data_IF_793148408206
#
_entry.id   IF_793148408206
#
_cell.length_a   1.000
_cell.length_b   1.000
_cell.length_c   1.000
_cell.angle_alpha   90.00
_cell.angle_beta   90.00
_cell.angle_gamma   90.00
#
_symmetry.space_group_name_H-M   'P 1'
#
loop_
_entity.id
_entity.type
_entity.pdbx_description
1 polymer ?
2 non-polymer ?
3 non-polymer ?
4 non-polymer ?
5 water ?
#
# COMPACT_ATOMS: atom_id res chain seq x y z
N UNK A 5 -42.82 2.64 -6.93
CA UNK A 5 -41.68 2.02 -7.65
C UNK A 5 -40.41 2.85 -7.45
N UNK A 6 -39.27 2.27 -7.80
CA UNK A 6 -38.04 3.04 -7.92
C UNK A 6 -37.65 3.12 -9.40
N UNK A 7 -37.65 4.34 -9.95
CA UNK A 7 -37.34 4.52 -11.36
C UNK A 7 -35.85 4.57 -11.63
N UNK A 8 -35.47 4.41 -12.90
CA UNK A 8 -34.07 4.47 -13.28
C UNK A 8 -33.48 5.84 -12.93
N UNK A 9 -34.28 6.88 -13.11
CA UNK A 9 -33.88 8.24 -12.77
C UNK A 9 -33.56 8.40 -11.29
N UNK A 10 -34.50 8.02 -10.43
CA UNK A 10 -34.32 8.13 -9.00
C UNK A 10 -33.14 7.28 -8.53
N UNK A 11 -32.94 6.14 -9.18
CA UNK A 11 -31.93 5.18 -8.76
C UNK A 11 -30.53 5.64 -9.14
N UNK A 12 -30.43 6.40 -10.22
CA UNK A 12 -29.14 6.87 -10.70
C UNK A 12 -28.53 7.86 -9.70
N UNK A 13 -29.36 8.79 -9.25
CA UNK A 13 -28.96 9.78 -8.26
C UNK A 13 -28.65 9.12 -6.91
N UNK A 14 -29.59 8.32 -6.43
CA UNK A 14 -29.46 7.67 -5.13
C UNK A 14 -28.22 6.79 -5.07
N UNK A 15 -27.91 6.08 -6.15
CA UNK A 15 -26.75 5.21 -6.20
C UNK A 15 -25.45 5.98 -5.97
N UNK A 16 -25.27 7.12 -6.63
CA UNK A 16 -24.09 7.93 -6.40
C UNK A 16 -24.01 8.38 -4.94
N UNK A 17 -25.15 8.77 -4.39
CA UNK A 17 -25.20 9.19 -2.99
C UNK A 17 -24.69 8.07 -2.09
N UNK A 18 -25.20 6.87 -2.31
CA UNK A 18 -24.79 5.70 -1.54
C UNK A 18 -23.31 5.39 -1.71
N UNK A 19 -22.82 5.43 -2.96
CA UNK A 19 -21.40 5.18 -3.21
C UNK A 19 -20.54 6.15 -2.42
N UNK A 20 -20.94 7.42 -2.41
CA UNK A 20 -20.17 8.45 -1.72
C UNK A 20 -20.14 8.23 -0.21
N UNK A 21 -21.29 7.92 0.37
CA UNK A 21 -21.38 7.74 1.81
C UNK A 21 -20.66 6.45 2.24
N UNK A 22 -20.88 5.37 1.49
CA UNK A 22 -20.27 4.09 1.79
C UNK A 22 -18.75 4.09 1.62
N UNK A 23 -18.27 4.71 0.55
CA UNK A 23 -16.82 4.79 0.34
C UNK A 23 -16.18 5.64 1.43
N UNK A 24 -16.90 6.65 1.91
CA UNK A 24 -16.38 7.46 3.01
C UNK A 24 -16.29 6.63 4.28
N UNK A 25 -17.31 5.80 4.51
CA UNK A 25 -17.27 4.87 5.65
C UNK A 25 -16.17 3.83 5.46
N UNK A 26 -15.97 3.40 4.22
CA UNK A 26 -14.96 2.40 3.92
C UNK A 26 -13.57 3.01 4.10
N UNK A 27 -13.44 4.29 3.79
CA UNK A 27 -12.18 5.01 4.01
C UNK A 27 -11.80 5.03 5.50
N UNK A 28 -12.74 5.42 6.35
CA UNK A 28 -12.50 5.53 7.78
C UNK A 28 -12.10 4.18 8.37
N UNK A 29 -12.78 3.13 7.90
CA UNK A 29 -12.65 1.79 8.49
C UNK A 29 -11.42 1.04 8.00
N UNK A 30 -11.15 1.10 6.69
CA UNK A 30 -10.05 0.35 6.09
C UNK A 30 -8.78 1.15 5.94
N UNK A 31 -8.90 2.46 5.77
CA UNK A 31 -7.72 3.29 5.55
C UNK A 31 -7.23 3.98 6.82
N UNK A 32 -8.16 4.42 7.65
CA UNK A 32 -7.79 5.08 8.91
C UNK A 32 -7.87 4.10 10.08
N UNK A 33 -8.39 2.91 9.81
CA UNK A 33 -8.58 1.91 10.85
C UNK A 33 -9.31 2.53 12.04
N UNK A 34 -10.31 3.37 11.74
CA UNK A 34 -11.07 4.05 12.77
C UNK A 34 -12.49 4.37 12.30
N UNK A 35 -13.35 3.34 12.21
CA UNK A 35 -14.70 3.56 11.71
C UNK A 35 -15.46 4.59 12.55
N UNK A 36 -16.35 5.33 11.90
CA UNK A 36 -17.16 6.32 12.59
C UNK A 36 -18.55 5.77 12.91
N UNK A 37 -19.09 4.93 12.04
CA UNK A 37 -20.41 4.37 12.27
C UNK A 37 -20.37 2.88 12.60
N UNK A 38 -21.37 2.44 13.35
CA UNK A 38 -21.61 1.02 13.62
C UNK A 38 -21.76 0.25 12.30
N UNK A 39 -21.34 -1.00 12.30
CA UNK A 39 -21.40 -1.82 11.10
C UNK A 39 -22.80 -1.88 10.50
N UNK A 40 -23.81 -1.98 11.36
CA UNK A 40 -25.18 -2.18 10.89
C UNK A 40 -25.63 -0.99 10.06
N UNK A 41 -25.05 0.17 10.34
CA UNK A 41 -25.37 1.36 9.55
C UNK A 41 -24.80 1.20 8.15
N UNK A 42 -23.57 0.67 8.06
CA UNK A 42 -22.94 0.45 6.78
C UNK A 42 -23.69 -0.62 5.98
N UNK A 43 -24.05 -1.70 6.65
CA UNK A 43 -24.64 -2.87 6.00
C UNK A 43 -26.01 -2.53 5.41
N UNK A 44 -26.75 -1.68 6.12
CA UNK A 44 -28.06 -1.23 5.68
C UNK A 44 -27.97 -0.43 4.39
N UNK A 45 -27.05 0.53 4.37
CA UNK A 45 -26.82 1.33 3.17
C UNK A 45 -26.27 0.48 2.04
N UNK A 46 -25.36 -0.42 2.38
CA UNK A 46 -24.75 -1.31 1.40
C UNK A 46 -25.82 -2.16 0.74
N UNK A 47 -26.72 -2.71 1.55
CA UNK A 47 -27.83 -3.51 1.04
C UNK A 47 -28.71 -2.71 0.09
N UNK A 48 -28.96 -1.45 0.42
CA UNK A 48 -29.80 -0.61 -0.43
C UNK A 48 -29.12 -0.45 -1.79
N UNK A 49 -27.82 -0.21 -1.77
CA UNK A 49 -27.06 -0.08 -2.99
C UNK A 49 -27.11 -1.36 -3.82
N UNK A 50 -26.93 -2.49 -3.17
CA UNK A 50 -26.97 -3.78 -3.86
C UNK A 50 -28.32 -3.99 -4.54
N UNK A 51 -29.40 -3.58 -3.87
CA UNK A 51 -30.72 -3.72 -4.44
C UNK A 51 -30.84 -2.88 -5.71
N UNK A 52 -30.34 -1.65 -5.63
CA UNK A 52 -30.43 -0.75 -6.78
C UNK A 52 -29.61 -1.28 -7.95
N UNK A 53 -28.44 -1.84 -7.63
CA UNK A 53 -27.55 -2.33 -8.68
C UNK A 53 -28.09 -3.61 -9.27
N UNK A 54 -28.85 -4.36 -8.48
CA UNK A 54 -29.42 -5.61 -8.95
C UNK A 54 -30.56 -5.29 -9.93
N UNK A 55 -31.38 -4.32 -9.57
CA UNK A 55 -32.49 -3.91 -10.41
C UNK A 55 -31.98 -3.19 -11.66
N UNK A 56 -31.02 -2.29 -11.49
CA UNK A 56 -30.46 -1.53 -12.61
C UNK A 56 -28.96 -1.73 -12.72
N UNK A 57 -28.54 -2.87 -13.29
CA UNK A 57 -27.13 -3.23 -13.36
C UNK A 57 -26.24 -2.23 -14.09
N UNK A 58 -26.84 -1.39 -14.93
CA UNK A 58 -26.06 -0.39 -15.65
C UNK A 58 -25.55 0.70 -14.71
N UNK A 59 -26.10 0.74 -13.49
CA UNK A 59 -25.68 1.74 -12.50
C UNK A 59 -24.43 1.31 -11.74
N UNK A 60 -23.95 0.09 -12.01
CA UNK A 60 -22.74 -0.39 -11.38
C UNK A 60 -21.53 0.39 -11.90
N UNK A 61 -20.72 0.90 -10.98
CA UNK A 61 -19.53 1.68 -11.34
C UNK A 61 -18.31 1.06 -10.69
N UNK A 62 -17.12 1.28 -11.27
CA UNK A 62 -15.89 0.69 -10.72
C UNK A 62 -15.57 1.13 -9.29
N UNK A 63 -16.05 2.31 -8.90
CA UNK A 63 -15.78 2.80 -7.55
C UNK A 63 -16.91 2.48 -6.56
N UNK A 64 -17.85 1.64 -7.00
CA UNK A 64 -18.87 1.17 -6.08
C UNK A 64 -18.32 0.09 -5.16
N UNK A 65 -18.62 0.19 -3.86
CA UNK A 65 -18.13 -0.74 -2.85
C UNK A 65 -18.59 -2.19 -3.02
N UNK A 66 -19.60 -2.41 -3.86
CA UNK A 66 -20.06 -3.76 -4.13
C UNK A 66 -19.02 -4.56 -4.91
N UNK A 67 -18.14 -3.87 -5.62
CA UNK A 67 -17.20 -4.51 -6.52
C UNK A 67 -15.97 -5.08 -5.80
N UNK A 68 -15.87 -4.82 -4.50
CA UNK A 68 -14.74 -5.28 -3.71
C UNK A 68 -14.68 -6.79 -3.61
N UNK A 69 -15.81 -7.45 -3.89
CA UNK A 69 -15.90 -8.89 -3.75
C UNK A 69 -15.33 -9.58 -4.99
N UNK A 70 -15.01 -8.79 -6.01
CA UNK A 70 -14.37 -9.34 -7.20
C UNK A 70 -15.37 -10.00 -8.13
N UNK A 71 -14.85 -10.76 -9.09
CA UNK A 71 -15.72 -11.44 -10.04
C UNK A 71 -14.98 -11.89 -11.28
N UNK A 72 -14.13 -11.02 -11.82
CA UNK A 72 -13.40 -11.33 -13.05
C UNK A 72 -12.45 -12.51 -12.83
N UNK A 73 -12.23 -13.29 -13.90
CA UNK A 73 -11.24 -14.37 -13.87
C UNK A 73 -10.32 -14.22 -15.09
N UNK A 74 -9.04 -13.94 -14.85
CA UNK A 74 -8.10 -13.70 -15.94
C UNK A 74 -7.53 -15.01 -16.49
N UNK A 75 -6.98 -14.96 -17.71
CA UNK A 75 -6.23 -16.08 -18.27
C UNK A 75 -4.80 -16.01 -17.76
N UNK A 76 -4.28 -14.78 -17.69
CA UNK A 76 -2.96 -14.55 -17.15
C UNK A 76 -2.81 -13.07 -16.89
N UNK A 77 -1.67 -12.65 -16.37
CA UNK A 77 -1.41 -11.23 -16.17
C UNK A 77 -0.65 -10.66 -17.36
N UNK A 78 -1.02 -9.45 -17.77
CA UNK A 78 -0.27 -8.72 -18.79
C UNK A 78 0.98 -8.13 -18.16
N UNK A 79 1.96 -7.80 -19.00
CA UNK A 79 3.19 -7.17 -18.52
C UNK A 79 2.89 -5.75 -18.10
N UNK A 80 3.46 -5.34 -16.96
CA UNK A 80 3.29 -3.98 -16.47
C UNK A 80 4.64 -3.28 -16.40
N UNK A 81 5.00 -2.54 -17.45
CA UNK A 81 6.28 -1.82 -17.41
C UNK A 81 6.29 -0.69 -16.38
N UNK A 82 7.45 -0.46 -15.78
CA UNK A 82 7.68 0.69 -14.90
C UNK A 82 8.71 1.59 -15.56
N UNK A 83 8.26 2.66 -16.22
CA UNK A 83 9.18 3.54 -16.93
C UNK A 83 10.04 4.32 -15.93
N UNK A 84 9.45 4.63 -14.79
CA UNK A 84 10.24 4.99 -13.61
C UNK A 84 10.45 3.69 -12.86
N UNK A 85 11.69 3.19 -12.86
CA UNK A 85 11.95 1.85 -12.32
C UNK A 85 11.64 1.76 -10.83
N UNK A 86 11.29 0.56 -10.38
CA UNK A 86 11.13 0.29 -8.95
C UNK A 86 12.39 -0.38 -8.44
N UNK A 87 13.23 0.39 -7.74
CA UNK A 87 14.52 -0.11 -7.26
C UNK A 87 14.32 -1.04 -6.06
N UNK A 88 15.39 -1.72 -5.65
CA UNK A 88 15.41 -2.35 -4.34
C UNK A 88 16.31 -1.55 -3.40
N UNK A 89 16.64 -2.11 -2.25
CA UNK A 89 17.38 -1.40 -1.22
C UNK A 89 18.69 -2.09 -0.86
N UNK A 90 19.73 -1.28 -0.62
CA UNK A 90 20.99 -1.77 -0.06
C UNK A 90 20.75 -2.10 1.42
N UNK A 91 21.50 -3.07 1.94
CA UNK A 91 21.26 -3.55 3.30
C UNK A 91 22.35 -3.19 4.32
N UNK A 92 21.94 -3.05 5.57
CA UNK A 92 22.86 -2.99 6.68
C UNK A 92 22.41 -3.97 7.75
N UNK A 93 23.34 -4.46 8.55
CA UNK A 93 23.02 -5.53 9.49
C UNK A 93 23.53 -5.22 10.88
N UNK A 94 24.38 -4.22 10.99
CA UNK A 94 24.98 -3.86 12.27
C UNK A 94 24.79 -2.37 12.54
N UNK A 95 25.00 -1.97 13.79
CA UNK A 95 24.98 -0.56 14.13
C UNK A 95 26.08 0.15 13.34
N UNK A 96 27.19 -0.54 13.14
CA UNK A 96 28.30 0.00 12.37
C UNK A 96 27.90 0.26 10.93
N UNK A 97 27.17 -0.67 10.34
CA UNK A 97 26.72 -0.53 8.96
C UNK A 97 25.88 0.74 8.77
N UNK A 98 25.08 1.06 9.76
CA UNK A 98 24.20 2.22 9.67
C UNK A 98 24.98 3.52 9.85
N UNK A 99 25.89 3.53 10.82
CA UNK A 99 26.71 4.71 11.03
C UNK A 99 27.65 4.92 9.85
N UNK A 100 28.09 3.84 9.22
CA UNK A 100 28.91 3.94 8.03
C UNK A 100 28.11 4.51 6.86
N UNK A 101 26.83 4.17 6.80
CA UNK A 101 25.95 4.71 5.77
C UNK A 101 25.83 6.21 5.98
N UNK A 102 25.61 6.61 7.23
CA UNK A 102 25.51 8.03 7.57
C UNK A 102 26.80 8.78 7.24
N UNK A 103 27.94 8.14 7.50
CA UNK A 103 29.22 8.78 7.20
C UNK A 103 29.37 9.01 5.70
N UNK A 104 28.92 8.05 4.90
CA UNK A 104 28.97 8.21 3.45
C UNK A 104 28.06 9.32 2.96
N UNK A 105 26.90 9.47 3.58
CA UNK A 105 25.93 10.48 3.18
C UNK A 105 26.47 11.87 3.49
N UNK A 106 27.00 12.05 4.70
CA UNK A 106 27.58 13.32 5.08
C UNK A 106 28.79 13.66 4.21
N UNK A 107 29.61 12.65 3.91
CA UNK A 107 30.74 12.86 3.02
C UNK A 107 30.30 13.38 1.67
N UNK A 108 29.22 12.84 1.14
CA UNK A 108 28.73 13.24 -0.18
C UNK A 108 27.99 14.57 -0.15
N UNK A 109 27.18 14.78 0.88
CA UNK A 109 26.36 16.00 0.97
C UNK A 109 27.17 17.18 1.53
N UNK A 110 27.97 16.92 2.56
CA UNK A 110 28.83 17.95 3.10
C UNK A 110 28.32 18.60 4.37
N UNK A 111 27.29 18.01 4.96
CA UNK A 111 26.65 18.56 6.16
C UNK A 111 25.81 17.48 6.81
N UNK A 112 25.42 17.67 8.10
CA UNK A 112 24.49 16.78 8.77
C UNK A 112 23.18 16.68 8.00
N UNK A 113 22.58 15.49 7.98
CA UNK A 113 21.39 15.23 7.18
C UNK A 113 20.31 14.50 7.98
N UNK A 114 19.06 14.92 7.80
CA UNK A 114 17.93 14.31 8.49
C UNK A 114 17.49 13.02 7.79
N UNK A 115 17.02 12.06 8.58
CA UNK A 115 16.49 10.83 8.02
C UNK A 115 15.04 10.63 8.42
N UNK A 116 14.21 10.27 7.44
CA UNK A 116 12.88 9.79 7.70
C UNK A 116 12.97 8.27 7.86
N UNK A 117 12.55 7.78 9.02
CA UNK A 117 12.65 6.35 9.31
C UNK A 117 11.30 5.65 9.29
N UNK A 118 11.25 4.54 8.55
CA UNK A 118 10.00 3.82 8.35
C UNK A 118 10.23 2.36 8.73
N UNK A 119 9.19 1.69 9.24
CA UNK A 119 9.23 0.24 9.42
C UNK A 119 9.25 -0.42 8.04
N UNK A 120 10.09 -1.44 7.88
CA UNK A 120 10.15 -2.17 6.61
C UNK A 120 9.10 -3.27 6.60
N UNK A 121 8.02 -3.02 5.88
CA UNK A 121 6.86 -3.91 5.85
C UNK A 121 7.21 -5.11 4.98
N UNK A 122 7.01 -6.31 5.52
CA UNK A 122 7.38 -7.54 4.83
C UNK A 122 6.23 -8.05 3.98
N UNK A 123 6.24 -7.69 2.69
CA UNK A 123 5.19 -8.16 1.81
C UNK A 123 5.56 -8.12 0.35
N UNK A 124 4.65 -7.61 -0.48
CA UNK A 124 4.88 -7.48 -1.92
C UNK A 124 4.86 -6.01 -2.32
N UNK A 125 5.87 -5.58 -3.06
CA UNK A 125 5.89 -4.21 -3.55
C UNK A 125 4.84 -4.04 -4.66
N UNK A 126 4.09 -2.94 -4.58
CA UNK A 126 3.08 -2.63 -5.59
C UNK A 126 3.18 -1.17 -6.04
N UNK A 127 2.70 -0.92 -7.26
CA UNK A 127 2.63 0.42 -7.82
C UNK A 127 1.19 0.69 -8.23
N UNK A 128 0.63 1.80 -7.76
CA UNK A 128 -0.79 2.11 -8.03
C UNK A 128 -0.89 3.37 -8.89
N UNK A 129 -1.41 3.24 -10.10
CA UNK A 129 -1.52 4.39 -11.00
C UNK A 129 -2.93 4.96 -11.04
N UNK A 130 -3.04 6.28 -10.97
CA UNK A 130 -4.34 6.94 -11.03
C UNK A 130 -4.41 8.02 -12.11
N UNK A 131 -5.50 8.03 -12.88
CA UNK A 131 -5.75 9.09 -13.86
C UNK A 131 -6.96 9.90 -13.42
N UNK A 132 -6.75 11.18 -13.14
CA UNK A 132 -7.83 12.06 -12.74
C UNK A 132 -8.59 11.49 -11.55
N UNK A 133 -7.86 10.86 -10.64
CA UNK A 133 -8.47 10.34 -9.42
C UNK A 133 -8.97 8.90 -9.52
N UNK A 134 -9.00 8.35 -10.72
CA UNK A 134 -9.52 6.99 -10.94
C UNK A 134 -8.41 5.93 -10.96
N UNK A 135 -8.57 4.86 -10.18
CA UNK A 135 -7.63 3.74 -10.20
C UNK A 135 -7.64 3.10 -11.59
N UNK A 136 -6.49 3.08 -12.25
CA UNK A 136 -6.43 2.50 -13.59
C UNK A 136 -5.36 1.41 -13.77
N UNK A 137 -4.38 1.36 -12.87
CA UNK A 137 -3.44 0.24 -12.91
C UNK A 137 -2.82 -0.12 -11.57
N UNK A 138 -2.77 -1.41 -11.30
CA UNK A 138 -2.01 -1.90 -10.17
C UNK A 138 -1.01 -2.93 -10.68
N UNK A 139 0.20 -2.89 -10.14
CA UNK A 139 1.27 -3.74 -10.65
C UNK A 139 2.26 -4.18 -9.58
N UNK A 140 2.79 -5.38 -9.74
CA UNK A 140 3.86 -5.88 -8.90
C UNK A 140 5.18 -5.24 -9.33
N UNK A 141 6.17 -5.27 -8.46
CA UNK A 141 7.49 -4.75 -8.81
C UNK A 141 8.18 -5.58 -9.89
N UNK A 142 7.93 -6.89 -9.88
CA UNK A 142 8.61 -7.77 -10.82
C UNK A 142 10.12 -7.62 -10.72
N UNK A 143 10.75 -7.28 -11.84
CA UNK A 143 12.21 -7.21 -11.90
C UNK A 143 12.70 -5.76 -11.81
N UNK A 144 11.79 -4.85 -11.56
CA UNK A 144 12.15 -3.46 -11.38
C UNK A 144 11.73 -2.59 -12.56
N UNK A 145 11.73 -3.17 -13.75
CA UNK A 145 11.35 -2.43 -14.95
C UNK A 145 10.12 -3.05 -15.62
N UNK A 146 9.89 -4.33 -15.38
CA UNK A 146 8.63 -4.94 -15.83
C UNK A 146 8.06 -5.88 -14.77
N UNK A 147 6.85 -5.55 -14.30
CA UNK A 147 6.13 -6.41 -13.38
C UNK A 147 4.89 -7.01 -14.01
N UNK A 148 3.97 -7.50 -13.17
CA UNK A 148 2.70 -8.03 -13.65
C UNK A 148 1.56 -7.06 -13.37
N UNK A 149 0.61 -6.97 -14.30
CA UNK A 149 -0.57 -6.13 -14.16
C UNK A 149 -1.60 -6.87 -13.31
N UNK A 150 -1.71 -6.49 -12.04
CA UNK A 150 -2.64 -7.16 -11.12
C UNK A 150 -3.72 -6.19 -10.68
N UNK A 151 -4.15 -5.34 -11.62
CA UNK A 151 -5.16 -4.32 -11.37
C UNK A 151 -6.44 -4.93 -10.80
N UNK A 152 -6.91 -6.01 -11.39
CA UNK A 152 -8.21 -6.55 -10.99
C UNK A 152 -8.17 -7.06 -9.55
N UNK A 153 -7.10 -7.75 -9.19
CA UNK A 153 -6.95 -8.25 -7.83
C UNK A 153 -6.90 -7.12 -6.80
N UNK A 154 -6.18 -6.06 -7.12
CA UNK A 154 -6.00 -4.97 -6.18
C UNK A 154 -7.28 -4.15 -6.02
N UNK A 155 -8.21 -4.33 -6.95
CA UNK A 155 -9.56 -3.79 -6.78
C UNK A 155 -10.24 -4.39 -5.56
N UNK A 156 -9.88 -5.62 -5.22
CA UNK A 156 -10.51 -6.28 -4.09
C UNK A 156 -9.86 -5.89 -2.76
N UNK A 157 -8.75 -5.19 -2.82
CA UNK A 157 -8.05 -4.81 -1.58
C UNK A 157 -8.67 -3.53 -1.01
N UNK A 158 -9.32 -3.66 0.15
CA UNK A 158 -10.26 -2.65 0.62
C UNK A 158 -9.61 -1.30 0.97
N UNK A 159 -8.31 -1.32 1.32
CA UNK A 159 -7.62 -0.10 1.68
C UNK A 159 -7.16 0.67 0.44
N UNK A 160 -7.26 0.02 -0.71
CA UNK A 160 -6.93 0.66 -1.98
C UNK A 160 -8.13 1.45 -2.54
N UNK A 161 -8.00 2.78 -2.61
CA UNK A 161 -9.07 3.65 -3.14
C UNK A 161 -9.33 3.45 -4.64
N UNK A 162 -10.60 3.31 -5.00
CA UNK A 162 -10.96 3.22 -6.41
C UNK A 162 -11.10 4.61 -7.03
N UNK A 163 -11.45 5.59 -6.21
CA UNK A 163 -11.46 6.98 -6.65
C UNK A 163 -10.93 7.87 -5.53
N UNK A 164 -9.92 8.68 -5.86
CA UNK A 164 -9.28 9.54 -4.88
C UNK A 164 -10.10 10.78 -4.52
N UNK A 165 -9.77 11.39 -3.39
CA UNK A 165 -10.44 12.58 -2.90
C UNK A 165 -10.44 13.73 -3.92
N UNK A 166 -9.27 14.04 -4.48
CA UNK A 166 -9.14 14.97 -5.59
C UNK A 166 -8.84 14.21 -6.87
N UNK A 167 -9.30 14.73 -8.02
CA UNK A 167 -9.09 14.11 -9.33
C UNK A 167 -7.65 14.20 -9.84
N UNK A 168 -6.72 13.71 -9.03
CA UNK A 168 -5.29 13.88 -9.26
C UNK A 168 -4.74 12.71 -10.10
N UNK A 169 -3.74 13.00 -10.95
CA UNK A 169 -3.07 11.95 -11.72
C UNK A 169 -1.68 11.66 -11.17
N UNK A 170 -1.56 10.53 -10.48
CA UNK A 170 -0.33 10.18 -9.77
C UNK A 170 -0.13 8.67 -9.83
N UNK A 171 1.12 8.23 -9.72
CA UNK A 171 1.39 6.83 -9.42
C UNK A 171 2.16 6.72 -8.11
N UNK A 172 1.60 5.95 -7.19
CA UNK A 172 2.17 5.83 -5.85
C UNK A 172 2.59 4.39 -5.62
N UNK A 173 3.50 4.19 -4.67
CA UNK A 173 4.04 2.86 -4.43
C UNK A 173 4.14 2.54 -2.94
N UNK A 174 3.92 1.28 -2.61
CA UNK A 174 4.07 0.84 -1.23
C UNK A 174 4.13 -0.67 -1.13
N UNK A 175 3.57 -1.21 -0.05
CA UNK A 175 3.61 -2.64 0.20
C UNK A 175 2.19 -3.16 0.39
N UNK A 176 1.89 -4.27 -0.28
CA UNK A 176 0.68 -5.03 0.01
C UNK A 176 1.13 -6.23 0.83
N UNK A 177 0.44 -6.49 1.93
CA UNK A 177 0.86 -7.54 2.85
C UNK A 177 -0.36 -8.24 3.42
N UNK A 178 -0.14 -9.37 4.07
CA UNK A 178 -1.21 -10.06 4.80
C UNK A 178 -0.94 -9.99 6.29
N UNK A 179 -1.87 -9.40 7.05
CA UNK A 179 -1.74 -9.32 8.52
C UNK A 179 -1.51 -10.69 9.13
N UNK A 180 -0.85 -10.72 10.30
CA UNK A 180 -0.55 -11.98 10.97
C UNK A 180 -1.80 -12.82 11.22
N UNK A 181 -2.83 -12.20 11.77
CA UNK A 181 -4.03 -12.93 12.15
C UNK A 181 -4.71 -13.55 10.92
N UNK A 182 -4.64 -12.87 9.78
CA UNK A 182 -5.21 -13.39 8.55
C UNK A 182 -4.36 -14.52 7.97
N UNK A 183 -3.04 -14.42 8.12
CA UNK A 183 -2.13 -15.48 7.71
C UNK A 183 -2.43 -16.75 8.51
N UNK A 184 -2.53 -16.62 9.82
CA UNK A 184 -2.90 -17.74 10.68
C UNK A 184 -4.20 -18.38 10.22
N UNK A 185 -5.21 -17.56 9.98
CA UNK A 185 -6.53 -18.06 9.64
C UNK A 185 -6.53 -18.77 8.29
N UNK A 186 -5.84 -18.19 7.32
CA UNK A 186 -5.78 -18.77 5.97
C UNK A 186 -5.09 -20.14 5.99
N UNK A 187 -4.01 -20.28 6.75
CA UNK A 187 -3.30 -21.54 6.79
C UNK A 187 -4.14 -22.65 7.44
N UNK A 188 -4.90 -22.30 8.46
CA UNK A 188 -5.83 -23.25 9.07
C UNK A 188 -6.82 -23.73 8.02
N UNK A 189 -7.35 -22.79 7.24
CA UNK A 189 -8.31 -23.10 6.19
C UNK A 189 -7.70 -24.04 5.16
N UNK A 190 -6.44 -23.82 4.83
CA UNK A 190 -5.73 -24.70 3.92
C UNK A 190 -5.48 -26.07 4.53
N UNK A 191 -5.20 -26.12 5.83
CA UNK A 191 -5.06 -27.39 6.52
C UNK A 191 -6.36 -28.17 6.46
N UNK A 192 -7.48 -27.48 6.63
CA UNK A 192 -8.79 -28.13 6.58
C UNK A 192 -9.08 -28.70 5.19
N UNK A 193 -8.60 -27.99 4.16
CA UNK A 193 -8.94 -28.35 2.79
C UNK A 193 -7.87 -29.20 2.11
N UNK A 194 -6.87 -29.62 2.87
CA UNK A 194 -5.87 -30.54 2.34
C UNK A 194 -4.81 -29.86 1.50
N UNK A 195 -4.54 -28.59 1.78
CA UNK A 195 -3.59 -27.81 1.00
C UNK A 195 -2.28 -27.59 1.75
N UNK A 196 -1.19 -27.42 1.01
CA UNK A 196 0.06 -27.00 1.61
C UNK A 196 -0.13 -25.59 2.15
N UNK A 197 0.35 -25.36 3.38
CA UNK A 197 0.23 -24.04 3.98
C UNK A 197 1.28 -23.11 3.38
N UNK A 198 1.06 -21.80 3.52
CA UNK A 198 2.12 -20.84 3.18
C UNK A 198 3.12 -20.77 4.33
N UNK A 199 4.40 -20.60 3.98
CA UNK A 199 5.48 -20.65 4.95
C UNK A 199 5.51 -19.42 5.83
N UNK A 200 5.05 -18.30 5.29
CA UNK A 200 5.00 -17.04 6.01
C UNK A 200 4.04 -16.09 5.28
N UNK A 201 3.60 -15.01 5.95
CA UNK A 201 2.61 -14.11 5.35
C UNK A 201 3.05 -13.39 4.07
N UNK A 202 4.36 -13.20 3.89
CA UNK A 202 4.87 -12.65 2.66
C UNK A 202 4.50 -13.58 1.50
N UNK A 203 4.80 -14.86 1.67
CA UNK A 203 4.50 -15.87 0.67
C UNK A 203 2.99 -15.97 0.46
N UNK A 204 2.23 -15.85 1.54
CA UNK A 204 0.77 -15.93 1.45
C UNK A 204 0.23 -14.78 0.60
N UNK A 205 0.80 -13.58 0.80
CA UNK A 205 0.36 -12.40 0.07
C UNK A 205 0.73 -12.48 -1.40
N UNK A 206 1.88 -13.07 -1.70
CA UNK A 206 2.35 -13.18 -3.08
C UNK A 206 1.55 -14.24 -3.84
N UNK A 207 1.29 -15.37 -3.18
CA UNK A 207 0.44 -16.38 -3.78
C UNK A 207 -0.97 -15.88 -4.00
N UNK A 208 -1.44 -15.03 -3.10
CA UNK A 208 -2.77 -14.43 -3.24
C UNK A 208 -2.83 -13.56 -4.49
N UNK A 209 -1.89 -12.64 -4.63
CA UNK A 209 -1.91 -11.70 -5.73
C UNK A 209 -1.58 -12.35 -7.07
N UNK A 210 -1.13 -13.61 -7.03
CA UNK A 210 -0.87 -14.39 -8.24
C UNK A 210 -2.13 -15.14 -8.69
N UNK A 211 -3.16 -15.14 -7.84
CA UNK A 211 -4.42 -15.79 -8.17
C UNK A 211 -5.09 -15.10 -9.35
N UNK A 212 -5.63 -15.89 -10.27
CA UNK A 212 -6.27 -15.34 -11.45
C UNK A 212 -7.76 -15.07 -11.22
N UNK A 213 -8.37 -15.83 -10.32
CA UNK A 213 -9.78 -15.61 -9.97
C UNK A 213 -9.85 -14.55 -8.88
N UNK A 214 -10.32 -13.36 -9.24
CA UNK A 214 -10.34 -12.23 -8.30
C UNK A 214 -11.27 -12.48 -7.10
N UNK A 215 -12.18 -13.43 -7.23
CA UNK A 215 -13.13 -13.72 -6.16
C UNK A 215 -12.40 -14.35 -4.97
N UNK A 216 -11.38 -15.14 -5.28
CA UNK A 216 -10.56 -15.75 -4.23
C UNK A 216 -9.73 -14.70 -3.51
N UNK A 217 -9.16 -13.79 -4.28
CA UNK A 217 -8.29 -12.75 -3.72
C UNK A 217 -9.05 -11.85 -2.74
N UNK A 218 -10.29 -11.49 -3.09
CA UNK A 218 -11.11 -10.63 -2.26
C UNK A 218 -11.37 -11.26 -0.89
N UNK A 219 -11.24 -12.57 -0.81
CA UNK A 219 -11.44 -13.28 0.44
C UNK A 219 -10.17 -13.33 1.29
N UNK A 220 -9.03 -12.91 0.73
CA UNK A 220 -7.72 -13.16 1.33
C UNK A 220 -7.24 -12.15 2.38
N UNK A 221 -8.03 -11.10 2.61
CA UNK A 221 -7.73 -10.15 3.68
C UNK A 221 -6.34 -9.53 3.51
N UNK A 222 -6.11 -8.84 2.40
CA UNK A 222 -4.84 -8.15 2.18
C UNK A 222 -4.95 -6.68 2.57
N UNK A 223 -3.83 -6.07 2.89
CA UNK A 223 -3.81 -4.66 3.25
C UNK A 223 -2.60 -3.96 2.64
N UNK A 224 -2.55 -2.63 2.75
CA UNK A 224 -1.49 -1.86 2.12
C UNK A 224 -0.90 -0.81 3.05
N UNK A 225 0.36 -0.47 2.79
CA UNK A 225 0.98 0.76 3.29
C UNK A 225 1.69 1.44 2.11
N UNK A 226 1.31 2.67 1.81
CA UNK A 226 1.96 3.41 0.73
C UNK A 226 3.04 4.33 1.29
N UNK A 227 4.20 4.37 0.64
CA UNK A 227 5.32 5.19 1.13
C UNK A 227 6.10 6.02 0.11
N UNK A 228 5.75 5.91 -1.17
CA UNK A 228 6.39 6.77 -2.17
C UNK A 228 5.55 7.04 -3.40
N UNK A 229 5.88 8.10 -4.12
CA UNK A 229 5.32 8.33 -5.44
C UNK A 229 6.42 8.27 -6.51
N UNK A 230 6.14 7.53 -7.58
CA UNK A 230 7.04 7.51 -8.72
C UNK A 230 6.80 8.74 -9.60
N UNK A 231 5.53 9.03 -9.86
CA UNK A 231 5.17 10.24 -10.59
C UNK A 231 4.31 11.16 -9.71
N UNK A 232 4.83 12.35 -9.46
CA UNK A 232 4.29 13.25 -8.46
C UNK A 232 2.94 13.90 -8.81
N UNK A 233 2.71 14.17 -10.09
CA UNK A 233 1.52 14.89 -10.47
C UNK A 233 1.54 16.29 -9.91
N UNK A 234 0.42 16.77 -9.34
CA UNK A 234 0.41 18.08 -8.67
C UNK A 234 1.06 18.07 -7.28
N UNK A 235 1.31 16.87 -6.74
CA UNK A 235 1.79 16.74 -5.34
C UNK A 235 2.96 17.65 -4.99
N UNK A 236 3.01 18.07 -3.72
CA UNK A 236 3.79 19.23 -3.32
C UNK A 236 4.97 18.92 -2.40
N UNK A 237 4.96 17.73 -1.78
CA UNK A 237 5.97 17.38 -0.78
C UNK A 237 7.39 17.60 -1.30
N UNK A 238 8.28 18.01 -0.41
CA UNK A 238 9.68 18.23 -0.75
C UNK A 238 10.58 17.33 0.07
N UNK A 239 10.00 16.61 1.02
CA UNK A 239 10.72 15.68 1.87
C UNK A 239 9.90 14.40 2.01
N UNK A 240 10.57 13.30 2.36
CA UNK A 240 9.91 12.00 2.47
C UNK A 240 8.83 12.01 3.56
N UNK A 241 9.11 12.71 4.65
CA UNK A 241 8.15 12.87 5.73
C UNK A 241 6.91 13.59 5.19
N UNK A 242 7.14 14.63 4.40
CA UNK A 242 6.04 15.35 3.76
C UNK A 242 5.26 14.47 2.79
N UNK A 243 5.97 13.61 2.07
CA UNK A 243 5.32 12.72 1.11
C UNK A 243 4.33 11.81 1.82
N UNK A 244 4.73 11.30 2.98
CA UNK A 244 3.91 10.37 3.75
C UNK A 244 2.64 11.03 4.27
N UNK A 245 2.77 12.27 4.75
CA UNK A 245 1.61 13.10 5.07
C UNK A 245 0.70 13.32 3.87
N UNK A 246 1.29 13.71 2.73
CA UNK A 246 0.51 14.00 1.54
C UNK A 246 -0.20 12.75 1.04
N UNK A 247 0.47 11.61 1.14
CA UNK A 247 -0.10 10.33 0.72
C UNK A 247 -1.35 10.00 1.52
N UNK A 248 -1.30 10.27 2.82
CA UNK A 248 -2.47 10.11 3.68
C UNK A 248 -3.57 11.10 3.27
N UNK A 249 -3.16 12.31 2.91
CA UNK A 249 -4.10 13.39 2.61
C UNK A 249 -4.96 13.12 1.39
N UNK A 250 -4.36 12.51 0.36
CA UNK A 250 -5.10 12.26 -0.86
C UNK A 250 -5.85 10.92 -0.84
N UNK A 251 -5.70 10.17 0.26
CA UNK A 251 -6.58 9.03 0.48
C UNK A 251 -5.94 7.67 0.67
N UNK A 252 -4.61 7.60 0.74
CA UNK A 252 -3.95 6.32 0.87
C UNK A 252 -3.66 5.95 2.32
N UNK A 253 -3.52 4.65 2.57
CA UNK A 253 -3.19 4.18 3.90
C UNK A 253 -1.67 4.23 4.07
N UNK A 254 -1.22 4.90 5.12
CA UNK A 254 0.21 4.99 5.42
C UNK A 254 0.48 4.36 6.78
N UNK A 255 1.73 3.98 7.02
CA UNK A 255 2.10 3.39 8.30
C UNK A 255 2.38 4.50 9.30
N UNK A 256 1.73 4.45 10.46
CA UNK A 256 1.75 5.55 11.44
C UNK A 256 3.03 5.60 12.26
N UNK A 257 3.92 4.63 12.04
CA UNK A 257 5.08 4.45 12.92
C UNK A 257 6.36 5.12 12.41
N UNK A 258 6.29 5.87 11.33
CA UNK A 258 7.48 6.54 10.80
C UNK A 258 7.91 7.70 11.68
N UNK A 259 9.21 8.00 11.67
CA UNK A 259 9.72 9.12 12.46
C UNK A 259 10.78 9.93 11.71
N UNK A 260 10.75 11.23 11.94
CA UNK A 260 11.74 12.15 11.38
C UNK A 260 12.88 12.32 12.37
N UNK A 261 14.05 11.80 12.02
CA UNK A 261 15.20 11.81 12.94
C UNK A 261 16.27 12.80 12.49
N UNK A 262 16.68 13.67 13.41
CA UNK A 262 17.59 14.76 13.08
C UNK A 262 19.06 14.39 13.29
N UNK A 263 19.33 13.16 13.71
CA UNK A 263 20.69 12.66 13.80
C UNK A 263 20.73 11.14 13.65
N UNK A 264 21.87 10.61 13.22
CA UNK A 264 22.01 9.17 13.07
C UNK A 264 21.83 8.52 14.44
N UNK A 265 22.05 9.31 15.49
CA UNK A 265 21.84 8.85 16.85
C UNK A 265 20.37 8.56 17.09
N UNK A 266 19.51 9.44 16.58
CA UNK A 266 18.07 9.24 16.70
C UNK A 266 17.60 8.08 15.83
N UNK A 267 18.33 7.82 14.75
CA UNK A 267 18.02 6.70 13.87
C UNK A 267 18.22 5.35 14.54
N UNK A 268 19.35 5.18 15.22
CA UNK A 268 19.61 3.91 15.87
C UNK A 268 18.65 3.68 17.04
N UNK A 269 18.26 4.77 17.72
CA UNK A 269 17.31 4.66 18.82
C UNK A 269 15.94 4.24 18.29
N UNK A 270 15.56 4.76 17.13
CA UNK A 270 14.34 4.32 16.46
C UNK A 270 14.45 2.82 16.19
N UNK A 271 15.59 2.42 15.63
CA UNK A 271 15.83 1.02 15.31
C UNK A 271 15.71 0.12 16.54
N UNK A 272 16.30 0.54 17.65
CA UNK A 272 16.21 -0.24 18.88
C UNK A 272 14.77 -0.24 19.40
N UNK A 273 14.10 0.91 19.28
CA UNK A 273 12.74 1.05 19.77
C UNK A 273 11.81 0.03 19.13
N UNK A 274 11.89 -0.09 17.81
CA UNK A 274 10.95 -0.95 17.08
C UNK A 274 11.47 -2.37 16.86
N UNK A 275 12.77 -2.57 17.08
CA UNK A 275 13.34 -3.91 17.03
C UNK A 275 12.69 -4.79 18.08
N UNK A 276 12.16 -4.17 19.13
CA UNK A 276 11.53 -4.91 20.21
C UNK A 276 10.00 -4.79 20.17
N UNK A 277 9.50 -3.63 19.76
CA UNK A 277 8.06 -3.44 19.58
C UNK A 277 7.57 -4.37 18.50
N UNK A 278 8.52 -4.87 17.71
CA UNK A 278 8.25 -5.75 16.58
C UNK A 278 7.16 -6.78 16.85
N UNK A 279 7.28 -7.48 17.97
CA UNK A 279 6.37 -8.58 18.30
C UNK A 279 4.94 -8.11 18.50
N UNK A 280 4.77 -6.86 18.92
CA UNK A 280 3.46 -6.33 19.27
C UNK A 280 2.67 -5.90 18.04
N UNK A 281 3.34 -5.87 16.88
CA UNK A 281 2.70 -5.36 15.66
C UNK A 281 1.89 -6.45 14.95
N UNK A 282 0.74 -6.06 14.37
CA UNK A 282 -0.19 -6.96 13.68
C UNK A 282 0.31 -7.46 12.33
N UNK A 283 1.39 -6.84 11.85
CA UNK A 283 2.00 -7.22 10.58
C UNK A 283 3.47 -7.55 10.80
N UNK A 284 4.04 -8.33 9.89
CA UNK A 284 5.46 -8.64 9.93
C UNK A 284 6.32 -7.55 9.28
N UNK A 285 7.43 -7.23 9.91
CA UNK A 285 8.45 -6.41 9.30
C UNK A 285 9.77 -7.17 9.31
N UNK A 286 10.61 -6.96 8.31
CA UNK A 286 11.93 -7.57 8.31
C UNK A 286 13.02 -6.57 8.62
N UNK A 287 12.63 -5.38 9.05
CA UNK A 287 13.61 -4.38 9.44
C UNK A 287 13.11 -2.95 9.43
N UNK A 288 14.03 -2.03 9.14
CA UNK A 288 13.75 -0.61 9.18
C UNK A 288 14.38 0.02 7.93
N UNK A 289 13.68 0.94 7.28
CA UNK A 289 14.27 1.65 6.16
C UNK A 289 14.62 3.09 6.52
N UNK A 290 15.88 3.45 6.30
CA UNK A 290 16.39 4.78 6.61
C UNK A 290 16.52 5.59 5.31
N UNK A 291 15.77 6.69 5.21
CA UNK A 291 15.79 7.52 4.01
C UNK A 291 16.25 8.94 4.30
N UNK A 292 17.13 9.46 3.44
CA UNK A 292 17.45 10.89 3.49
C UNK A 292 16.16 11.64 3.21
N UNK A 293 15.79 12.55 4.10
CA UNK A 293 14.45 13.14 4.08
C UNK A 293 14.27 14.13 2.94
N UNK A 294 15.19 15.07 2.80
CA UNK A 294 15.06 16.12 1.78
C UNK A 294 15.18 15.52 0.38
N UNK A 295 14.19 15.77 -0.47
CA UNK A 295 14.21 15.20 -1.81
C UNK A 295 15.38 15.78 -2.60
N UNK A 296 15.76 17.01 -2.27
CA UNK A 296 16.82 17.69 -2.98
C UNK A 296 18.13 16.93 -2.76
N UNK A 297 18.30 16.40 -1.56
CA UNK A 297 19.51 15.68 -1.20
C UNK A 297 19.48 14.24 -1.72
N UNK A 298 18.29 13.65 -1.81
CA UNK A 298 18.12 12.34 -2.44
C UNK A 298 18.58 12.38 -3.89
N UNK A 299 18.19 13.42 -4.62
CA UNK A 299 18.54 13.54 -6.03
C UNK A 299 20.03 13.73 -6.17
N UNK A 300 20.62 14.41 -5.19
CA UNK A 300 22.04 14.71 -5.22
C UNK A 300 22.85 13.44 -5.08
N UNK A 301 22.36 12.51 -4.26
CA UNK A 301 23.04 11.24 -4.02
C UNK A 301 22.79 10.27 -5.16
N UNK A 302 21.59 10.32 -5.73
CA UNK A 302 21.27 9.49 -6.87
C UNK A 302 21.11 8.02 -6.57
N UNK A 303 21.25 7.20 -7.59
CA UNK A 303 21.01 5.76 -7.47
C UNK A 303 22.20 4.98 -8.03
N UNK A 304 22.54 3.89 -7.37
CA UNK A 304 23.40 2.89 -7.99
C UNK A 304 22.57 2.22 -9.09
N UNK A 305 23.03 1.07 -9.56
CA UNK A 305 22.24 0.27 -10.48
C UNK A 305 21.14 -0.52 -9.75
N UNK A 306 21.47 -1.02 -8.55
CA UNK A 306 20.51 -1.79 -7.74
C UNK A 306 19.54 -0.90 -6.96
N UNK A 307 20.07 0.13 -6.31
CA UNK A 307 19.34 0.80 -5.25
C UNK A 307 19.63 2.29 -5.17
N UNK A 308 18.82 3.03 -4.39
CA UNK A 308 19.16 4.42 -4.09
C UNK A 308 20.40 4.53 -3.20
N UNK A 309 21.18 5.58 -3.38
CA UNK A 309 22.29 5.86 -2.45
C UNK A 309 21.81 6.58 -1.20
N UNK A 310 20.58 7.09 -1.24
CA UNK A 310 20.03 7.90 -0.16
C UNK A 310 19.20 7.08 0.82
N UNK A 311 19.26 5.76 0.70
CA UNK A 311 18.55 4.90 1.63
C UNK A 311 19.33 3.64 1.98
N UNK A 312 19.00 3.06 3.13
CA UNK A 312 19.53 1.77 3.51
C UNK A 312 18.49 1.07 4.37
N UNK A 313 18.38 -0.24 4.22
CA UNK A 313 17.50 -1.03 5.06
C UNK A 313 18.30 -1.77 6.13
N UNK A 314 18.02 -1.47 7.39
CA UNK A 314 18.59 -2.27 8.48
C UNK A 314 17.76 -3.53 8.61
N UNK A 315 18.40 -4.68 8.42
CA UNK A 315 17.70 -5.95 8.46
C UNK A 315 17.83 -6.58 9.83
N UNK A 316 16.71 -7.10 10.35
CA UNK A 316 16.76 -8.02 11.47
C UNK A 316 17.15 -9.39 10.93
N UNK A 317 17.97 -10.14 11.68
CA UNK A 317 18.34 -11.50 11.26
C UNK A 317 17.14 -12.45 11.14
#
# INVERSE_FOLDING_TARGET
MEQQPLTLTAATTRAQELRKQLNQYSHEYYVKDQPSVEDYVYDRLYKELVDIETEFPDLITPDSPTQRVGGKVLSGFEKAPHDIPMYSLNDGFSKEDIFAFDERVRKAIGKPVAYCCELKIDGLAISLRYENGVFVRGATRGDGTVGENITENLRTVRSVPMRLTEPISVEVRGECYMPKQSFVALNEEREENGQDIFANPRNAAAGSLRQLDTKIVAKRNLNTFLYTVADFGPMKAKTQFEALEELSAIGFRTNPERQLCQSIDEVWAYIEEYHEKRSTLPYEIDGIVIKVNEFALQDELGFTVKAPRWAIAYKFPPEEAETLEHHHHHH
#
